data_IF_857857338431
#
_entry.id   IF_857857338431
#
_cell.length_a   1.000
_cell.length_b   1.000
_cell.length_c   1.000
_cell.angle_alpha   90.00
_cell.angle_beta   90.00
_cell.angle_gamma   90.00
#
_symmetry.space_group_name_H-M   'P 1'
#
loop_
_entity.id
_entity.type
_entity.pdbx_description
1 polymer ?
#
# COMPACT_ATOMS: atom_id res chain seq x y z
N UNK A 1 -32.30 -4.76 -48.02
CA UNK A 1 -33.51 -5.94 -47.89
C UNK A 1 -32.94 -6.66 -46.51
N UNK A 2 -33.61 -6.92 -45.34
CA UNK A 2 -33.69 -7.44 -44.37
C UNK A 2 -34.02 -8.81 -44.51
N UNK A 3 -33.02 -9.45 -44.19
CA UNK A 3 -33.60 -11.16 -44.48
C UNK A 3 -34.65 -11.79 -43.47
N UNK A 4 -35.82 -12.54 -43.82
CA UNK A 4 -37.11 -12.35 -43.02
C UNK A 4 -36.92 -13.47 -43.45
N UNK A 5 -36.85 -14.80 -42.33
CA UNK A 5 -36.79 -16.55 -42.82
C UNK A 5 -38.37 -16.78 -41.89
N UNK A 6 -39.19 -17.36 -42.57
CA UNK A 6 -40.18 -18.06 -41.99
C UNK A 6 -39.96 -19.50 -42.35
N UNK A 7 -39.38 -20.11 -40.96
CA UNK A 7 -38.78 -21.57 -41.50
C UNK A 7 -37.59 -21.97 -40.96
N UNK A 8 -36.78 -22.63 -41.17
CA UNK A 8 -35.38 -23.19 -40.72
C UNK A 8 -34.58 -22.45 -41.82
N UNK A 9 -33.36 -21.60 -41.16
CA UNK A 9 -32.40 -21.09 -41.84
C UNK A 9 -30.94 -22.00 -41.60
N UNK A 10 -30.37 -22.71 -42.57
CA UNK A 10 -28.87 -23.35 -42.68
C UNK A 10 -28.04 -22.81 -43.20
N UNK A 11 -27.13 -21.85 -42.29
CA UNK A 11 -25.91 -21.71 -42.41
C UNK A 11 -24.82 -22.99 -42.72
N UNK A 12 -24.34 -22.89 -44.16
CA UNK A 12 -23.17 -23.74 -43.65
C UNK A 12 -21.40 -23.69 -43.45
N UNK A 13 -21.83 -22.29 -43.28
CA UNK A 13 -20.27 -21.67 -42.76
C UNK A 13 -20.39 -20.43 -42.56
N UNK A 14 -19.83 -19.94 -41.23
CA UNK A 14 -20.00 -18.56 -40.78
C UNK A 14 -18.54 -18.15 -41.16
N UNK A 15 -17.91 -16.58 -41.84
CA UNK A 15 -16.74 -16.80 -42.29
C UNK A 15 -16.27 -15.51 -40.96
N UNK A 16 -14.94 -15.44 -40.64
CA UNK A 16 -14.91 -14.34 -39.87
C UNK A 16 -14.74 -13.26 -40.61
N UNK A 17 -15.65 -11.85 -39.95
CA UNK A 17 -15.41 -10.29 -40.06
C UNK A 17 -15.36 -9.39 -38.87
N UNK A 18 -15.53 -8.22 -39.06
CA UNK A 18 -15.59 -7.28 -37.86
C UNK A 18 -17.21 -7.52 -37.73
N UNK A 19 -17.22 -7.40 -36.30
CA UNK A 19 -18.93 -7.83 -35.78
C UNK A 19 -19.10 -7.05 -34.77
N UNK A 20 -20.00 -7.05 -34.50
CA UNK A 20 -20.23 -5.51 -32.85
C UNK A 20 -20.87 -6.75 -32.11
N UNK A 21 -20.75 -8.17 -31.76
CA UNK A 21 -21.12 -8.49 -30.76
C UNK A 21 -21.36 -10.40 -30.93
N UNK A 22 -21.74 -10.66 -29.91
CA UNK A 22 -21.76 -12.14 -29.73
C UNK A 22 -22.82 -12.54 -30.48
N UNK A 23 -22.62 -13.53 -31.47
CA UNK A 23 -23.78 -14.63 -31.78
C UNK A 23 -23.54 -15.85 -31.47
N UNK A 24 -25.19 -16.05 -30.67
CA UNK A 24 -25.23 -16.83 -29.52
C UNK A 24 -26.77 -17.83 -30.57
N UNK A 25 -26.91 -18.85 -29.65
CA UNK A 25 -28.53 -19.22 -30.27
C UNK A 25 -29.25 -19.76 -28.59
N UNK A 26 -30.63 -19.51 -28.84
CA UNK A 26 -31.58 -20.09 -27.34
C UNK A 26 -31.25 -21.09 -27.84
N UNK A 27 -32.22 -22.10 -26.38
CA UNK A 27 -31.97 -23.12 -26.86
C UNK A 27 -33.85 -23.84 -27.91
N UNK A 28 -34.25 -22.62 -28.08
CA UNK A 28 -35.69 -23.00 -29.15
C UNK A 28 -34.82 -23.02 -30.27
N UNK A 29 -33.44 -22.52 -30.66
CA UNK A 29 -32.57 -23.21 -31.95
C UNK A 29 -33.34 -21.20 -32.67
N UNK A 30 -33.19 -20.53 -32.22
CA UNK A 30 -33.60 -19.16 -32.53
C UNK A 30 -31.71 -18.27 -32.59
N UNK A 31 -31.00 -17.37 -33.47
CA UNK A 31 -29.80 -16.68 -33.26
C UNK A 31 -30.64 -15.58 -32.56
N UNK A 32 -29.55 -15.40 -31.02
CA UNK A 32 -29.97 -14.31 -30.14
C UNK A 32 -27.84 -13.59 -29.96
N UNK A 33 -28.30 -12.65 -28.99
CA UNK A 33 -27.40 -12.24 -28.64
C UNK A 33 -27.05 -12.82 -27.04
N UNK A 34 -25.61 -12.36 -26.74
CA UNK A 34 -25.68 -12.93 -25.40
C UNK A 34 -26.31 -11.63 -23.79
N UNK A 35 -27.10 -11.78 -23.93
CA UNK A 35 -28.43 -11.36 -23.00
C UNK A 35 -27.93 -11.51 -21.89
N UNK A 36 -27.36 -10.36 -20.77
CA UNK A 36 -27.73 -10.67 -19.32
C UNK A 36 -28.22 -10.14 -18.65
N UNK A 37 -29.15 -9.57 -18.80
CA UNK A 37 -29.93 -8.63 -18.15
C UNK A 37 -30.17 -9.29 -16.89
N UNK A 38 -30.67 -8.55 -15.48
CA UNK A 38 -31.20 -9.55 -14.47
C UNK A 38 -32.87 -9.64 -14.54
N UNK A 39 -33.47 -9.18 -15.13
CA UNK A 39 -34.52 -9.05 -15.65
C UNK A 39 -35.29 -10.34 -15.90
N UNK A 40 -34.16 -11.02 -16.93
CA UNK A 40 -34.67 -12.51 -17.59
C UNK A 40 -33.94 -13.41 -16.72
N UNK A 41 -33.39 -12.97 -15.40
CA UNK A 41 -32.88 -14.11 -14.08
C UNK A 41 -33.98 -14.37 -13.21
N UNK A 42 -33.94 -15.41 -12.72
CA UNK A 42 -34.39 -15.68 -11.63
C UNK A 42 -33.54 -16.53 -10.63
N UNK A 43 -33.63 -16.96 -9.32
CA UNK A 43 -33.41 -17.55 -8.27
C UNK A 43 -31.35 -17.39 -8.48
N UNK A 44 -31.05 -16.04 -8.81
CA UNK A 44 -29.75 -15.39 -8.62
C UNK A 44 -29.38 -15.73 -7.20
N UNK A 45 -27.80 -16.40 -7.04
CA UNK A 45 -27.41 -16.58 -5.92
C UNK A 45 -25.80 -16.56 -5.93
N UNK A 46 -24.61 -16.02 -5.51
CA UNK A 46 -23.29 -16.19 -5.75
C UNK A 46 -23.31 -17.69 -6.05
N UNK A 47 -21.74 -18.15 -6.23
CA UNK A 47 -21.24 -19.20 -6.51
C UNK A 47 -20.55 -19.47 -5.05
N UNK A 48 -20.78 -20.20 -4.19
CA UNK A 48 -20.42 -20.57 -3.23
C UNK A 48 -19.38 -21.79 -3.38
N UNK A 49 -18.44 -21.49 -2.85
CA UNK A 49 -16.91 -22.38 -2.27
C UNK A 49 -16.32 -22.13 -4.20
N UNK A 50 -16.01 -21.26 -4.77
CA UNK A 50 -15.72 -21.06 -5.82
C UNK A 50 -14.28 -21.70 -6.43
N UNK A 51 -13.63 -21.40 -5.21
CA UNK A 51 -11.76 -21.52 -5.66
C UNK A 51 -11.50 -22.98 -4.80
N UNK A 52 -12.20 -23.74 -4.35
CA UNK A 52 -12.16 -25.12 -4.29
C UNK A 52 -12.62 -25.85 -5.44
N UNK A 53 -13.52 -25.43 -6.44
CA UNK A 53 -14.16 -25.86 -7.46
C UNK A 53 -13.16 -25.84 -8.06
N UNK A 54 -12.72 -24.80 -8.72
CA UNK A 54 -11.64 -24.07 -9.43
C UNK A 54 -10.44 -25.28 -8.74
N UNK A 55 -10.24 -25.42 -8.02
CA UNK A 55 -8.81 -26.31 -7.46
C UNK A 55 -9.48 -28.07 -7.66
N UNK A 56 -10.40 -28.39 -8.14
CA UNK A 56 -10.94 -29.58 -8.08
C UNK A 56 -10.97 -29.69 -9.50
N UNK A 57 -10.76 -28.61 -10.62
CA UNK A 57 -11.08 -28.69 -12.20
C UNK A 57 -9.78 -28.81 -12.61
N UNK A 58 -9.69 -30.02 -13.61
CA UNK A 58 -8.60 -30.27 -14.33
C UNK A 58 -8.56 -29.22 -15.67
N UNK A 59 -7.03 -28.85 -15.99
CA UNK A 59 -7.00 -28.37 -17.53
C UNK A 59 -6.04 -29.11 -18.63
N UNK A 60 -6.93 -29.71 -19.34
CA UNK A 60 -6.03 -30.80 -19.78
C UNK A 60 -5.39 -30.39 -21.58
N UNK A 61 -4.37 -30.97 -21.85
CA UNK A 61 -4.26 -30.54 -23.80
C UNK A 61 -4.66 -32.24 -23.91
N UNK A 62 -4.90 -32.29 -25.19
CA UNK A 62 -5.20 -33.56 -26.08
C UNK A 62 -5.44 -33.19 -27.53
N UNK A 63 -5.68 -34.25 -28.55
CA UNK A 63 -5.43 -34.16 -29.59
C UNK A 63 -6.69 -35.43 -29.93
N UNK A 64 -7.23 -34.75 -30.81
CA UNK A 64 -8.97 -34.99 -31.56
C UNK A 64 -8.70 -36.83 -31.91
N UNK A 65 -9.52 -37.63 -31.85
CA UNK A 65 -9.32 -38.87 -32.66
C UNK A 65 -9.23 -38.72 -34.25
N UNK A 66 -10.04 -37.68 -34.99
CA UNK A 66 -10.13 -37.38 -35.90
C UNK A 66 -8.16 -37.03 -36.59
N UNK A 67 -7.94 -38.18 -37.25
CA UNK A 67 -6.63 -37.65 -37.66
C UNK A 67 -6.52 -36.61 -38.59
N UNK A 68 -7.36 -36.42 -39.08
CA UNK A 68 -7.09 -34.80 -40.03
C UNK A 68 -6.95 -33.77 -39.18
N UNK A 69 -7.12 -33.88 -38.06
CA UNK A 69 -7.18 -32.52 -36.64
C UNK A 69 -5.63 -33.07 -36.23
N UNK A 70 -4.55 -32.74 -36.64
CA UNK A 70 -3.37 -33.18 -35.95
C UNK A 70 -2.62 -32.09 -34.99
N UNK A 71 -3.11 -30.55 -35.00
CA UNK A 71 -3.15 -29.86 -33.65
C UNK A 71 -3.70 -30.13 -32.54
N UNK A 72 -2.59 -30.10 -31.52
CA UNK A 72 -2.98 -30.30 -30.20
C UNK A 72 -3.77 -29.08 -29.22
N UNK A 73 -4.84 -29.48 -29.18
CA UNK A 73 -5.62 -28.45 -28.30
C UNK A 73 -5.64 -28.51 -26.62
N UNK A 74 -6.31 -27.36 -26.04
CA UNK A 74 -6.12 -27.46 -24.74
C UNK A 74 -7.51 -26.77 -24.27
N UNK A 75 -8.30 -27.20 -22.89
CA UNK A 75 -9.12 -27.76 -22.41
C UNK A 75 -9.72 -28.26 -21.10
N UNK A 76 -10.44 -28.76 -20.94
CA UNK A 76 -11.12 -29.30 -19.87
C UNK A 76 -12.31 -30.64 -20.65
N UNK A 77 -12.11 -31.68 -19.59
CA UNK A 77 -12.69 -32.79 -20.34
C UNK A 77 -14.22 -32.53 -19.47
N UNK A 78 -15.54 -32.63 -20.39
CA UNK A 78 -16.68 -32.70 -19.94
C UNK A 78 -17.57 -33.27 -18.56
N UNK A 79 -17.21 -34.45 -18.83
CA UNK A 79 -17.55 -35.40 -17.68
C UNK A 79 -16.65 -34.81 -16.25
N UNK A 80 -15.59 -34.71 -16.40
CA UNK A 80 -14.61 -33.80 -14.77
C UNK A 80 -15.62 -32.69 -14.34
N UNK A 81 -15.58 -32.02 -15.11
CA UNK A 81 -16.35 -30.60 -15.12
C UNK A 81 -17.35 -30.31 -14.23
N UNK A 82 -18.59 -31.96 -14.92
CA UNK A 82 -20.05 -32.19 -14.39
C UNK A 82 -19.82 -32.64 -13.06
N UNK A 83 -19.13 -33.26 -12.25
CA UNK A 83 -18.78 -33.69 -11.15
C UNK A 83 -18.78 -32.40 -10.04
N UNK A 84 -18.08 -31.44 -10.92
CA UNK A 84 -18.09 -29.86 -9.64
C UNK A 84 -18.76 -28.90 -9.84
N UNK A 85 -19.38 -28.58 -11.37
CA UNK A 85 -19.99 -27.55 -11.58
C UNK A 85 -21.00 -27.73 -13.11
N UNK A 86 -21.94 -28.58 -12.55
CA UNK A 86 -23.00 -29.03 -13.46
C UNK A 86 -23.30 -28.07 -14.55
N UNK A 87 -23.45 -26.84 -13.91
CA UNK A 87 -23.57 -25.98 -14.85
C UNK A 87 -23.12 -25.27 -15.76
N UNK A 88 -21.87 -26.01 -16.43
CA UNK A 88 -21.19 -25.55 -17.19
C UNK A 88 -20.74 -26.79 -18.19
N UNK A 89 -21.69 -27.79 -18.15
CA UNK A 89 -21.50 -29.20 -19.22
C UNK A 89 -23.09 -28.75 -20.06
N UNK A 90 -23.01 -29.05 -21.03
CA UNK A 90 -24.26 -29.69 -21.45
C UNK A 90 -24.30 -31.24 -22.08
N UNK A 91 -25.30 -32.02 -22.43
CA UNK A 91 -25.24 -32.79 -23.57
C UNK A 91 -25.92 -32.43 -24.69
N UNK A 92 -25.24 -32.59 -25.98
CA UNK A 92 -25.70 -32.74 -26.98
C UNK A 92 -27.30 -33.71 -27.19
N UNK A 93 -28.19 -33.22 -27.53
CA UNK A 93 -29.44 -33.79 -27.45
C UNK A 93 -29.60 -35.31 -28.97
N UNK A 94 -29.11 -34.46 -29.80
CA UNK A 94 -28.75 -35.60 -30.63
C UNK A 94 -28.44 -36.68 -31.10
N UNK A 95 -26.73 -36.44 -30.44
CA UNK A 95 -25.74 -37.84 -30.07
C UNK A 95 -25.13 -38.02 -28.96
N UNK A 96 -25.82 -37.48 -28.09
CA UNK A 96 -25.50 -37.51 -26.15
C UNK A 96 -24.16 -37.44 -25.72
N UNK A 97 -23.31 -36.68 -27.23
CA UNK A 97 -21.83 -36.20 -26.51
C UNK A 97 -22.21 -34.71 -25.48
N UNK A 98 -20.83 -35.01 -24.72
CA UNK A 98 -21.19 -34.12 -22.98
C UNK A 98 -20.40 -32.79 -24.49
N UNK A 99 -20.91 -31.60 -24.34
CA UNK A 99 -19.97 -30.59 -24.22
C UNK A 99 -19.59 -29.31 -23.08
N UNK A 100 -19.14 -28.03 -23.53
CA UNK A 100 -18.52 -27.07 -22.52
C UNK A 100 -19.10 -25.29 -22.83
N UNK A 101 -19.40 -24.79 -21.60
CA UNK A 101 -19.65 -23.89 -21.74
C UNK A 101 -18.69 -22.81 -21.35
N UNK A 102 -17.70 -22.34 -22.08
CA UNK A 102 -16.84 -22.12 -21.87
C UNK A 102 -16.55 -20.45 -21.48
N UNK A 103 -17.74 -19.66 -22.05
CA UNK A 103 -17.86 -18.57 -21.35
C UNK A 103 -18.01 -18.26 -19.85
N UNK A 104 -18.88 -19.31 -19.71
CA UNK A 104 -19.41 -19.08 -18.49
C UNK A 104 -18.76 -19.52 -17.35
N UNK A 105 -17.50 -19.90 -17.78
CA UNK A 105 -16.61 -20.23 -16.17
C UNK A 105 -16.14 -18.80 -15.94
N UNK A 106 -16.63 -17.62 -16.81
CA UNK A 106 -15.83 -16.35 -16.11
C UNK A 106 -16.78 -16.20 -14.72
N UNK A 107 -17.91 -16.36 -14.37
CA UNK A 107 -18.51 -16.25 -13.06
C UNK A 107 -18.00 -17.12 -12.14
N UNK A 108 -17.35 -18.52 -11.78
CA UNK A 108 -17.07 -19.36 -11.40
C UNK A 108 -15.34 -18.65 -11.17
N UNK A 109 -14.79 -18.15 -12.18
CA UNK A 109 -13.64 -17.45 -12.05
C UNK A 109 -13.61 -16.05 -11.52
N UNK A 110 -14.36 -15.28 -11.24
CA UNK A 110 -14.72 -13.79 -10.71
C UNK A 110 -14.79 -14.50 -8.70
N UNK A 111 -15.69 -15.49 -8.64
CA UNK A 111 -15.79 -15.64 -7.18
C UNK A 111 -14.86 -16.75 -6.95
N UNK A 112 -13.82 -17.17 -7.62
CA UNK A 112 -12.59 -18.05 -6.83
C UNK A 112 -11.52 -16.78 -6.66
N UNK A 113 -10.88 -15.83 -7.78
CA UNK A 113 -10.65 -14.55 -7.07
C UNK A 113 -10.73 -14.20 -6.44
N UNK A 114 -12.13 -13.11 -5.66
CA UNK A 114 -12.66 -12.82 -4.71
C UNK A 114 -11.78 -13.50 -3.15
N UNK A 115 -12.40 -14.77 -3.33
CA UNK A 115 -12.19 -15.70 -2.15
C UNK A 115 -10.63 -15.95 -1.71
N UNK A 116 -9.92 -16.04 -3.23
CA UNK A 116 -8.41 -16.09 -3.16
C UNK A 116 -7.89 -14.62 -2.71
N UNK A 117 -8.48 -13.73 -2.66
CA UNK A 117 -7.84 -12.35 -2.08
C UNK A 117 -8.44 -12.42 -0.72
N UNK A 118 -8.97 -13.43 -0.18
CA UNK A 118 -9.64 -12.42 1.05
C UNK A 118 -8.64 -13.58 2.18
N UNK A 119 -8.40 -14.57 1.57
CA UNK A 119 -6.69 -15.76 1.71
C UNK A 119 -5.71 -15.21 1.70
N UNK A 120 -5.71 -14.10 1.26
CA UNK A 120 -4.30 -13.64 0.93
C UNK A 120 -4.70 -12.47 2.08
N UNK A 121 -5.41 -11.38 2.34
CA UNK A 121 -5.73 -11.06 3.35
C UNK A 121 -5.53 -11.41 4.49
N UNK A 122 -6.36 -12.44 4.84
CA UNK A 122 -5.90 -13.20 5.98
C UNK A 122 -4.61 -13.23 5.98
N UNK A 123 -3.66 -13.92 5.47
CA UNK A 123 -2.68 -14.30 5.66
C UNK A 123 -1.18 -13.12 5.99
N UNK A 124 -1.78 -11.72 5.19
CA UNK A 124 -1.57 -10.59 5.53
C UNK A 124 -1.38 -10.25 7.39
N UNK A 125 -2.56 -10.30 7.51
CA UNK A 125 -3.19 -9.97 9.21
C UNK A 125 -1.99 -11.24 9.87
N UNK A 126 -2.38 -12.17 9.26
CA UNK A 126 -1.33 -13.17 10.18
C UNK A 126 -0.14 -13.28 10.59
N UNK A 127 0.87 -12.59 9.56
CA UNK A 127 2.33 -11.93 9.27
C UNK A 127 2.28 -11.16 10.52
N UNK A 128 1.35 -10.12 10.65
CA UNK A 128 1.66 -8.59 11.49
C UNK A 128 1.69 -8.93 12.79
N UNK A 129 0.63 -10.00 13.29
CA UNK A 129 0.06 -10.88 14.33
C UNK A 129 1.76 -11.34 14.81
N UNK A 130 2.05 -12.30 14.05
CA UNK A 130 3.11 -12.82 14.32
C UNK A 130 4.92 -12.38 14.28
N UNK A 131 5.03 -10.93 13.57
CA UNK A 131 5.43 -9.87 13.89
C UNK A 131 6.00 -9.28 15.36
N UNK A 132 4.76 -8.72 15.76
CA UNK A 132 4.04 -8.38 17.07
C UNK A 132 4.50 -9.27 18.20
N UNK A 133 4.41 -10.43 17.94
CA UNK A 133 5.02 -11.46 18.73
C UNK A 133 6.19 -11.87 18.61
N UNK A 134 6.93 -11.73 17.79
CA UNK A 134 8.38 -12.19 17.49
C UNK A 134 9.11 -10.70 18.21
N UNK A 135 8.86 -9.26 18.26
CA UNK A 135 9.23 -7.81 18.79
C UNK A 135 8.97 -8.55 20.49
N UNK A 136 7.97 -9.10 21.04
CA UNK A 136 7.54 -9.57 22.91
C UNK A 136 8.77 -10.38 22.48
N UNK A 137 9.05 -11.36 22.34
CA UNK A 137 10.30 -11.99 22.54
C UNK A 137 11.33 -11.48 22.21
N UNK A 138 11.49 -11.19 21.62
CA UNK A 138 13.06 -9.89 21.29
C UNK A 138 13.30 -9.29 22.63
N UNK A 139 12.12 -8.33 22.75
CA UNK A 139 12.02 -7.89 24.10
C UNK A 139 12.41 -8.14 25.53
N UNK A 140 11.39 -9.59 25.25
CA UNK A 140 12.02 -10.24 26.82
C UNK A 140 13.13 -11.07 26.95
N UNK A 141 14.06 -11.02 25.60
CA UNK A 141 15.00 -12.21 25.50
C UNK A 141 16.17 -10.59 25.83
N UNK A 142 15.88 -9.55 25.15
CA UNK A 142 17.01 -8.33 25.77
C UNK A 142 17.02 -8.00 27.13
N UNK A 143 15.60 -8.50 28.16
CA UNK A 143 15.67 -7.96 29.45
C UNK A 143 16.36 -9.17 29.71
N UNK A 144 15.92 -10.13 29.59
CA UNK A 144 16.84 -11.37 29.91
C UNK A 144 18.23 -11.37 29.61
N UNK A 145 18.75 -10.93 29.32
CA UNK A 145 20.26 -10.61 28.79
C UNK A 145 20.60 -9.61 29.91
N UNK A 146 19.96 -8.67 29.61
CA UNK A 146 20.63 -7.39 30.79
C UNK A 146 20.16 -7.95 32.22
N UNK A 147 19.37 -8.91 32.67
CA UNK A 147 19.42 -9.51 33.94
C UNK A 147 21.14 -10.46 34.18
N UNK A 148 20.88 -11.37 32.97
CA UNK A 148 22.29 -12.13 32.94
C UNK A 148 23.08 -11.17 33.03
N UNK A 149 23.59 -10.30 32.25
CA UNK A 149 24.98 -9.38 32.45
C UNK A 149 25.49 -8.54 34.14
N UNK A 150 24.20 -7.94 34.15
CA UNK A 150 24.35 -7.91 35.75
C UNK A 150 24.84 -8.87 36.98
N UNK A 151 23.98 -9.90 36.86
CA UNK A 151 24.47 -11.31 37.39
C UNK A 151 25.91 -11.13 37.54
N UNK A 152 26.61 -11.58 36.03
CA UNK A 152 28.19 -11.33 35.91
C UNK A 152 28.59 -10.52 36.61
N UNK A 153 28.28 -9.32 36.76
CA UNK A 153 28.73 -8.20 37.62
C UNK A 153 28.84 -8.61 38.93
N UNK A 154 27.55 -8.77 39.42
CA UNK A 154 27.50 -8.75 40.80
C UNK A 154 28.76 -10.52 41.26
N UNK A 155 28.61 -11.69 40.28
CA UNK A 155 29.58 -12.16 40.63
C UNK A 155 31.00 -11.95 40.67
N UNK A 156 31.36 -10.71 39.78
CA UNK A 156 32.84 -10.32 39.90
C UNK A 156 33.50 -9.47 41.28
N UNK A 157 32.17 -9.14 41.04
CA UNK A 157 32.23 -8.22 42.52
C UNK A 157 32.92 -8.93 44.09
N UNK A 158 31.43 -9.86 44.17
CA UNK A 158 31.73 -10.71 45.31
C UNK A 158 32.55 -11.94 44.89
N UNK A 159 33.47 -12.09 43.80
CA UNK A 159 34.73 -12.79 44.06
C UNK A 159 36.13 -12.03 44.47
N UNK A 160 36.09 -10.62 43.89
CA UNK A 160 37.02 -9.48 44.73
C UNK A 160 36.90 -9.55 45.96
N UNK A 161 35.49 -9.46 46.42
CA UNK A 161 34.96 -9.22 48.14
C UNK A 161 35.76 -10.50 48.78
N UNK A 162 35.50 -11.64 48.06
CA UNK A 162 36.37 -12.84 48.81
C UNK A 162 37.83 -12.58 48.86
N UNK A 163 38.26 -12.35 47.91
CA UNK A 163 39.69 -12.22 47.80
C UNK A 163 40.48 -11.38 48.79
N UNK A 164 39.06 -9.99 48.91
CA UNK A 164 40.00 -9.34 50.17
C UNK A 164 39.66 -9.70 51.23
N UNK A 165 38.56 -10.67 51.68
CA UNK A 165 38.17 -11.19 53.13
C UNK A 165 39.99 -12.17 53.16
N UNK A 166 40.31 -12.90 52.04
CA UNK A 166 41.20 -13.81 51.96
C UNK A 166 42.76 -13.24 52.51
N UNK A 167 43.21 -12.18 52.14
CA UNK A 167 44.14 -11.11 52.41
C UNK A 167 44.31 -10.78 53.82
N UNK A 168 42.93 -10.44 54.37
CA UNK A 168 43.14 -10.05 55.47
C UNK A 168 42.82 -11.03 56.92
N UNK A 169 42.04 -12.48 56.32
CA UNK A 169 42.72 -13.26 57.06
C UNK A 169 44.08 -13.94 56.95
N UNK A 170 44.71 -13.71 56.03
CA UNK A 170 46.05 -14.01 55.49
C UNK A 170 47.12 -13.02 56.54
N UNK A 171 46.77 -11.52 56.59
CA UNK A 171 47.11 -10.61 57.43
C UNK A 171 46.64 -11.08 58.77
N UNK A 172 45.79 -11.60 59.68
CA UNK A 172 45.74 -12.07 60.69
C UNK A 172 45.62 -13.22 61.42
N UNK A 173 47.01 -13.80 60.70
CA UNK A 173 47.67 -14.56 62.15
C UNK A 173 48.62 -14.16 62.79
N UNK A 174 48.60 -14.82 63.92
CA UNK A 174 49.08 -14.05 65.30
C UNK A 174 50.32 -13.16 65.10
N UNK A 175 51.04 -12.21 64.89
CA UNK A 175 52.48 -11.51 65.41
C UNK A 175 52.42 -11.86 66.73
N UNK A 176 53.27 -13.19 66.55
CA UNK A 176 54.47 -13.45 67.27
C UNK A 176 55.45 -14.00 66.60
N UNK A 177 56.75 -13.48 65.96
CA UNK A 177 57.85 -12.74 66.87
C UNK A 177 58.40 -12.61 65.86
N UNK A 178 59.31 -11.43 66.12
CA UNK A 178 60.71 -10.77 65.84
C UNK A 178 60.68 -11.37 64.18
N UNK A 179 60.97 -9.95 63.22
CA UNK A 179 62.52 -9.25 62.68
C UNK A 179 62.04 -8.32 61.38
N UNK A 180 63.15 -7.57 61.68
CA UNK A 180 63.60 -6.82 60.75
C UNK A 180 63.33 -6.71 59.24
N UNK A 181 62.36 -5.88 59.07
CA UNK A 181 62.40 -6.29 56.95
C UNK A 181 62.61 -4.56 56.84
N UNK A 182 63.89 -3.93 56.04
CA UNK A 182 64.16 -2.79 55.61
C UNK A 182 62.90 -2.15 55.16
N UNK A 183 62.68 -0.91 55.65
CA UNK A 183 62.12 0.06 54.55
C UNK A 183 62.67 -0.04 53.15
N UNK A 184 62.38 -0.37 52.01
CA UNK A 184 62.73 0.43 51.29
C UNK A 184 62.78 1.98 50.63
N UNK A 185 64.14 1.88 50.79
CA UNK A 185 65.04 3.16 50.30
C UNK A 185 65.66 3.63 49.20
N UNK A 186 65.50 2.08 48.49
CA UNK A 186 66.21 2.28 46.84
C UNK A 186 65.87 3.01 46.29
N UNK A 187 65.72 3.62 45.08
CA UNK A 187 64.73 3.78 43.86
C UNK A 187 63.93 3.21 43.33
N UNK A 188 64.82 1.67 43.05
CA UNK A 188 64.67 0.71 42.69
C UNK A 188 63.54 -0.47 42.78
N UNK A 189 63.27 -0.41 44.28
CA UNK A 189 62.11 -0.57 44.93
C UNK A 189 60.53 0.03 44.37
N UNK A 190 60.95 1.32 44.34
CA UNK A 190 59.60 2.59 44.52
C UNK A 190 59.41 2.12 42.74
N UNK A 191 60.23 2.26 42.07
CA UNK A 191 59.92 1.80 40.51
C UNK A 191 59.10 0.78 40.14
N UNK A 192 59.66 -0.26 40.65
CA UNK A 192 58.74 -1.22 40.48
C UNK A 192 57.94 -0.86 40.85
N UNK A 193 57.10 -0.81 42.10
CA UNK A 193 55.73 -0.47 42.55
C UNK A 193 54.86 0.85 42.12
N UNK A 194 55.64 1.25 40.95
CA UNK A 194 55.24 1.95 39.93
C UNK A 194 54.75 1.07 39.13
N UNK A 195 55.29 0.79 38.23
CA UNK A 195 55.19 -0.51 37.17
C UNK A 195 54.11 -1.40 37.20
N UNK A 196 54.04 -1.68 38.46
CA UNK A 196 52.81 -2.51 39.01
C UNK A 196 51.14 -1.87 38.58
N UNK A 197 51.20 -0.62 39.28
CA UNK A 197 50.05 0.44 39.35
C UNK A 197 49.57 0.73 37.96
N UNK A 198 50.70 1.02 37.47
CA UNK A 198 50.36 1.33 35.65
C UNK A 198 49.77 0.42 35.03
N UNK A 199 50.21 -0.98 35.17
CA UNK A 199 50.03 -2.16 34.48
C UNK A 199 48.41 -2.28 34.91
N UNK A 200 48.22 -2.53 36.03
CA UNK A 200 46.90 -2.37 36.71
C UNK A 200 46.28 -1.66 36.28
N UNK A 201 46.15 -0.62 36.15
CA UNK A 201 45.89 0.45 35.61
C UNK A 201 45.14 0.45 33.88
N UNK A 202 46.55 0.52 33.30
CA UNK A 202 46.17 -0.58 31.79
C UNK A 202 45.07 -1.37 31.39
N UNK A 203 45.54 -2.34 32.88
CA UNK A 203 44.53 -3.36 32.40
C UNK A 203 42.46 -3.23 32.82
N UNK A 204 42.70 -2.47 33.75
CA UNK A 204 41.58 -1.75 34.27
C UNK A 204 41.17 -0.90 33.08
N UNK A 205 41.87 0.36 32.48
CA UNK A 205 40.93 0.75 31.05
C UNK A 205 41.00 -0.46 30.12
N UNK A 206 41.64 -1.29 29.94
CA UNK A 206 41.31 -2.38 29.04
C UNK A 206 40.40 -3.21 28.75
N UNK A 207 39.64 -3.52 30.48
CA UNK A 207 38.66 -4.27 31.12
C UNK A 207 37.34 -3.56 30.48
N UNK A 208 37.43 -2.10 30.57
CA UNK A 208 36.33 -0.83 30.76
C UNK A 208 36.17 -0.82 28.94
N UNK A 209 36.76 -1.47 28.34
CA UNK A 209 36.45 -1.41 26.48
C UNK A 209 36.73 -0.34 26.18
N UNK A 210 38.15 0.88 26.93
CA UNK A 210 38.40 1.99 26.39
C UNK A 210 39.83 1.54 25.57
N UNK A 211 40.01 2.40 24.33
CA UNK A 211 41.20 2.56 24.04
C UNK A 211 41.75 3.99 23.04
N UNK A 212 42.50 4.17 22.90
CA UNK A 212 43.08 5.27 22.41
C UNK A 212 43.99 4.70 20.86
N UNK A 213 43.15 5.08 20.02
CA UNK A 213 43.72 5.21 18.65
C UNK A 213 44.20 6.59 18.00
N UNK A 214 45.58 6.67 17.86
CA UNK A 214 46.09 8.24 16.96
C UNK A 214 44.95 9.64 17.86
N UNK A 215 44.70 9.27 19.20
CA UNK A 215 44.47 10.25 19.62
C UNK A 215 42.79 9.96 20.22
N UNK A 216 41.99 9.67 19.11
CA UNK A 216 40.31 9.20 19.40
C UNK A 216 40.11 8.09 20.70
N UNK A 217 39.15 8.55 21.58
CA UNK A 217 38.61 7.29 22.34
C UNK A 217 37.99 6.34 21.59
N UNK A 218 38.09 5.16 21.74
CA UNK A 218 37.23 4.21 21.00
C UNK A 218 36.64 3.46 22.43
N UNK A 219 35.56 3.55 22.18
CA UNK A 219 34.57 2.60 23.26
C UNK A 219 34.14 1.16 23.06
N UNK A 220 34.92 -0.20 22.99
CA UNK A 220 34.45 -1.05 22.40
C UNK A 220 33.07 -2.13 23.07
N UNK A 221 32.61 -1.52 23.98
CA UNK A 221 31.57 -2.02 24.97
C UNK A 221 30.15 -0.52 25.17
N UNK A 222 29.58 -0.94 25.61
CA UNK A 222 27.79 -0.15 26.12
C UNK A 222 28.32 1.38 26.60
N UNK A 223 28.18 2.19 26.38
CA UNK A 223 28.26 3.75 26.90
C UNK A 223 27.04 3.71 27.32
N UNK A 224 26.54 3.93 29.12
CA UNK A 224 25.51 4.80 29.49
C UNK A 224 26.17 5.85 30.37
N UNK A 225 24.88 6.63 29.40
CA UNK A 225 25.61 8.31 29.80
C UNK A 225 24.26 8.92 30.87
N UNK A 226 24.23 9.04 32.56
CA UNK A 226 23.01 9.29 33.03
C UNK A 226 22.95 10.92 33.02
N UNK A 227 24.13 11.78 32.71
CA UNK A 227 24.11 12.96 32.84
C UNK A 227 23.74 13.83 31.35
N UNK A 228 23.68 15.09 30.79
CA UNK A 228 23.48 15.69 30.09
C UNK A 228 25.14 15.47 28.92
N UNK A 229 24.51 14.90 27.62
CA UNK A 229 25.45 14.89 26.91
C UNK A 229 25.56 15.85 25.83
N UNK A 230 26.76 16.57 25.35
CA UNK A 230 26.71 17.73 24.19
C UNK A 230 27.62 16.89 23.33
N UNK A 231 27.14 16.63 22.02
CA UNK A 231 28.04 15.92 20.71
C UNK A 231 28.31 17.21 19.72
N UNK A 232 29.43 17.44 19.56
CA UNK A 232 29.55 18.27 18.13
C UNK A 232 29.76 17.28 16.99
N UNK A 233 29.15 17.42 15.66
CA UNK A 233 29.66 16.47 14.40
C UNK A 233 29.68 14.91 14.39
N UNK A 234 28.26 14.63 15.28
CA UNK A 234 28.07 12.98 15.72
C UNK A 234 27.65 12.29 13.95
N UNK A 235 28.39 11.31 14.01
CA UNK A 235 28.09 10.68 12.89
C UNK A 235 27.60 8.91 13.38
N UNK A 236 26.29 8.69 13.10
CA UNK A 236 25.80 7.79 13.98
C UNK A 236 25.52 6.65 12.76
N UNK A 237 25.79 5.35 12.30
CA UNK A 237 25.55 4.30 11.30
C UNK A 237 24.49 3.36 11.61
N UNK A 238 24.34 3.58 13.32
CA UNK A 238 22.83 3.03 13.50
C UNK A 238 21.87 3.46 13.90
N UNK A 239 20.91 2.81 14.79
CA UNK A 239 19.55 4.05 14.73
C UNK A 239 20.01 4.68 15.98
N UNK A 240 19.15 5.68 16.00
CA UNK A 240 18.89 7.10 16.95
C UNK A 240 17.14 6.84 17.69
N UNK A 241 17.62 6.22 19.01
CA UNK A 241 15.99 6.22 19.67
C UNK A 241 15.76 7.52 20.56
N UNK A 242 15.07 8.61 20.42
CA UNK A 242 15.28 9.52 21.30
C UNK A 242 13.53 9.73 22.45
N UNK A 243 13.67 9.20 23.34
CA UNK A 243 11.95 8.94 23.71
C UNK A 243 11.36 8.30 22.50
N UNK A 244 10.40 8.46 22.11
CA UNK A 244 9.37 7.65 21.27
C UNK A 244 9.73 8.31 19.73
N UNK A 245 10.78 9.11 19.37
CA UNK A 245 11.34 9.38 18.44
C UNK A 245 12.20 8.89 17.94
N UNK A 246 12.43 8.14 16.80
CA UNK A 246 12.75 7.14 16.18
C UNK A 246 13.57 7.41 14.49
N UNK A 247 14.98 7.03 14.23
CA UNK A 247 15.68 7.58 13.17
C UNK A 247 16.03 6.06 13.39
N UNK A 248 15.72 5.50 11.89
CA UNK A 248 16.39 4.06 11.38
C UNK A 248 16.93 4.39 9.93
N UNK A 249 17.67 3.94 10.27
CA UNK A 249 19.19 4.27 9.60
C UNK A 249 19.12 2.93 8.34
N UNK A 250 18.62 1.94 9.15
CA UNK A 250 19.13 0.55 7.93
C UNK A 250 17.33 1.00 6.66
N UNK A 251 15.98 1.31 7.36
CA UNK A 251 14.99 1.80 6.74
C UNK A 251 14.70 2.79 6.06
N UNK A 252 15.56 3.91 6.46
CA UNK A 252 15.56 5.14 5.62
C UNK A 252 14.33 5.89 6.80
N UNK A 253 13.77 5.63 7.56
CA UNK A 253 12.33 5.72 8.39
C UNK A 253 12.76 6.76 9.34
N UNK A 254 11.88 8.04 9.56
CA UNK A 254 11.78 9.22 10.30
C UNK A 254 10.46 9.45 11.06
N UNK A 255 9.93 8.30 12.46
CA UNK A 255 9.18 8.09 13.06
C UNK A 255 9.01 8.29 14.33
N UNK A 256 7.56 8.40 14.84
CA UNK A 256 7.55 8.17 16.03
C UNK A 256 6.82 6.37 16.93
N UNK A 257 7.86 5.99 17.56
CA UNK A 257 7.16 4.65 18.38
C UNK A 257 5.92 4.69 18.87
N UNK A 258 5.16 3.57 18.61
CA UNK A 258 4.20 3.85 19.02
C UNK A 258 2.86 2.96 18.00
N UNK A 259 1.85 2.38 18.81
CA UNK A 259 0.76 1.96 18.04
C UNK A 259 0.08 2.87 16.55
N UNK A 260 -0.39 2.37 15.79
CA UNK A 260 -1.11 3.04 14.74
C UNK A 260 -2.10 3.75 15.21
N UNK A 261 -2.41 5.42 15.26
CA UNK A 261 -3.94 5.68 15.46
C UNK A 261 -4.72 5.88 14.36
N UNK A 262 -4.49 5.56 13.53
CA UNK A 262 -5.62 5.05 12.28
C UNK A 262 -5.62 3.90 12.00
N UNK A 263 -6.69 3.21 11.53
CA UNK A 263 -7.05 2.03 11.01
C UNK A 263 -7.72 1.95 10.04
N UNK A 264 -6.84 1.25 8.90
CA UNK A 264 -6.77 1.73 7.26
C UNK A 264 -8.30 0.58 7.35
N UNK A 265 -8.32 -0.48 7.58
CA UNK A 265 -9.72 -1.08 7.51
C UNK A 265 -10.85 -1.39 7.89
N UNK A 266 -11.00 -0.08 8.89
CA UNK A 266 -12.09 0.23 9.29
C UNK A 266 -12.22 1.96 9.19
N UNK A 267 -11.39 2.69 8.75
CA UNK A 267 -11.21 3.85 8.36
C UNK A 267 -11.51 4.85 9.43
N UNK A 268 -10.88 4.41 10.78
CA UNK A 268 -11.63 4.85 12.03
C UNK A 268 -9.98 5.06 12.71
N UNK A 269 -9.94 6.37 13.44
CA UNK A 269 -9.41 7.14 14.01
C UNK A 269 -9.14 7.17 15.65
N UNK A 270 -8.36 6.81 16.47
CA UNK A 270 -8.07 6.91 17.52
C UNK A 270 -7.74 8.76 18.32
N UNK A 271 -8.63 9.45 18.43
CA UNK A 271 -7.89 11.03 18.07
C UNK A 271 -7.18 11.78 19.35
N UNK A 272 -7.69 10.87 20.51
CA UNK A 272 -6.59 10.60 22.01
C UNK A 272 -4.94 10.01 21.65
N UNK A 273 -5.02 8.92 21.26
CA UNK A 273 -3.74 8.39 20.60
C UNK A 273 -3.17 8.81 19.53
N UNK A 274 -3.89 9.67 18.54
CA UNK A 274 -2.87 10.40 17.49
C UNK A 274 -2.38 12.10 18.10
N UNK A 275 -3.06 12.18 18.82
CA UNK A 275 -2.59 13.53 19.76
C UNK A 275 -1.31 13.65 21.05
N UNK A 276 -1.39 12.48 21.42
CA UNK A 276 -0.57 12.15 22.20
C UNK A 276 0.82 11.34 21.46
N UNK A 277 1.07 11.30 20.11
CA UNK A 277 1.70 10.62 19.56
C UNK A 277 2.24 11.86 18.65
N UNK A 278 1.39 12.77 18.80
CA UNK A 278 2.21 13.98 17.46
C UNK A 278 3.77 14.34 17.41
N UNK A 279 3.74 14.17 16.43
CA UNK A 279 5.40 14.75 16.00
C UNK A 279 5.50 16.07 15.31
N UNK A 280 6.54 16.98 16.20
CA UNK A 280 6.42 18.56 15.56
C UNK A 280 7.92 18.81 14.92
N UNK A 281 7.72 19.27 14.14
CA UNK A 281 9.34 20.25 13.29
C UNK A 281 9.57 21.18 13.98
N UNK A 282 8.93 22.08 14.01
CA UNK A 282 8.90 23.27 14.35
C UNK A 282 7.50 24.18 15.24
N UNK A 283 7.31 23.22 16.52
CA UNK A 283 6.23 23.97 17.56
C UNK A 283 5.52 24.67 17.96
N UNK A 284 7.56 25.99 18.05
CA UNK A 284 7.57 27.37 18.36
C UNK A 284 7.43 27.96 17.11
N UNK A 285 7.16 27.50 16.17
CA UNK A 285 7.47 28.55 14.83
C UNK A 285 8.12 29.18 15.20
N UNK A 286 9.82 29.04 15.15
CA UNK A 286 11.02 29.99 15.44
C UNK A 286 11.22 30.33 14.07
N UNK A 287 10.92 29.82 12.72
CA UNK A 287 11.58 29.51 11.48
C UNK A 287 10.38 28.43 10.46
N UNK A 288 11.28 28.73 9.19
CA UNK A 288 10.63 28.21 7.81
C UNK A 288 11.15 26.79 8.15
N UNK A 289 10.51 25.74 7.75
CA UNK A 289 10.82 24.42 7.33
C UNK A 289 11.08 24.24 6.04
N UNK A 290 12.59 24.28 5.56
CA UNK A 290 12.89 24.31 3.97
C UNK A 290 13.07 22.98 3.93
N UNK A 291 12.52 21.98 2.74
CA UNK A 291 12.52 20.85 1.87
C UNK A 291 12.81 21.03 0.84
N UNK A 292 14.52 20.87 0.03
CA UNK A 292 14.74 20.33 -1.01
C UNK A 292 15.16 22.25 -1.51
N UNK A 293 15.32 23.41 -0.59
CA UNK A 293 16.66 24.56 -0.76
C UNK A 293 15.36 25.22 -1.57
N UNK A 294 14.28 25.42 -1.24
CA UNK A 294 12.90 26.69 -1.37
C UNK A 294 12.27 25.64 -2.01
N UNK A 295 12.09 24.74 -2.66
CA UNK A 295 10.94 24.39 -3.60
C UNK A 295 9.80 23.73 -2.91
N UNK A 296 9.99 23.18 -1.45
CA UNK A 296 9.15 22.69 -0.25
C UNK A 296 9.60 23.44 0.67
N UNK A 297 8.79 24.93 0.94
CA UNK A 297 8.86 25.35 1.98
C UNK A 297 7.85 26.12 2.68
N UNK A 298 7.42 25.38 4.38
CA UNK A 298 6.71 25.83 5.26
C UNK A 298 6.94 26.56 5.86
N UNK A 299 5.91 28.10 6.17
CA UNK A 299 6.08 29.39 6.58
C UNK A 299 5.50 29.06 8.19
N UNK A 300 6.12 29.60 9.43
CA UNK A 300 5.68 29.60 10.29
C UNK A 300 3.87 29.80 10.79
N UNK A 301 3.26 30.63 9.48
CA UNK A 301 2.07 31.29 9.44
C UNK A 301 1.14 29.84 8.80
N UNK A 302 1.62 29.27 8.34
CA UNK A 302 0.80 27.53 7.98
C UNK A 302 0.93 27.99 6.70
N UNK A 303 1.67 29.21 5.96
CA UNK A 303 1.85 28.87 4.04
C UNK A 303 2.60 27.59 3.88
N UNK A 304 2.40 27.18 2.88
CA UNK A 304 3.25 26.11 1.99
C UNK A 304 3.30 26.38 0.39
N UNK A 305 4.70 26.64 -0.06
CA UNK A 305 4.91 26.86 -1.05
C UNK A 305 5.58 25.96 -2.27
N UNK A 306 5.35 25.31 -3.00
CA UNK A 306 5.72 24.49 -4.19
C UNK A 306 6.19 24.68 -5.50
N UNK A 307 7.42 25.34 -5.39
CA UNK A 307 7.87 25.87 -7.14
C UNK A 307 7.97 24.58 -7.98
N UNK A 308 7.66 23.15 -7.93
CA UNK A 308 7.34 22.32 -8.89
C UNK A 308 5.49 22.27 -8.89
N UNK A 309 5.43 20.86 -9.33
CA UNK A 309 4.42 20.57 -9.63
C UNK A 309 3.42 19.80 -7.95
N UNK A 310 2.48 20.01 -7.59
CA UNK A 310 1.78 19.51 -7.04
C UNK A 310 0.71 18.37 -7.41
N UNK A 311 1.32 17.05 -7.30
CA UNK A 311 0.03 16.02 -8.03
C UNK A 311 -0.84 15.69 -7.03
N UNK A 312 -1.91 15.59 -6.53
CA UNK A 312 -2.93 15.64 -5.92
C UNK A 312 -4.17 15.00 -6.57
N UNK A 313 -4.60 14.11 -5.92
CA UNK A 313 -5.94 13.07 -6.08
C UNK A 313 -7.37 13.86 -6.08
N UNK A 314 -6.93 14.53 -4.91
CA UNK A 314 -8.28 15.71 -4.98
C UNK A 314 -8.06 16.90 -3.93
N UNK A 315 -8.20 18.25 -4.23
CA UNK A 315 -8.09 19.34 -3.56
C UNK A 315 -9.10 19.68 -3.21
N UNK A 316 -9.33 20.09 -2.24
CA UNK A 316 -10.84 21.19 -1.45
C UNK A 316 -10.13 22.34 -0.91
N UNK A 317 -10.65 23.09 -1.36
CA UNK A 317 -10.05 24.65 -1.31
C UNK A 317 -11.77 25.83 -1.08
N UNK A 318 -11.21 26.69 -0.27
CA UNK A 318 -12.63 27.68 -0.50
C UNK A 318 -12.26 28.60 -1.43
N UNK A 319 -10.70 29.12 -1.77
CA UNK A 319 -10.32 29.94 -2.83
C UNK A 319 -9.35 29.36 -3.72
N UNK A 320 -9.27 29.54 -4.87
CA UNK A 320 -8.48 29.00 -6.07
C UNK A 320 -8.13 30.84 -7.10
N UNK A 321 -6.51 30.95 -6.72
CA UNK A 321 -6.24 32.14 -7.52
C UNK A 321 -4.98 31.24 -8.45
N UNK A 322 -5.23 31.54 -9.80
CA UNK A 322 -4.56 30.95 -10.81
C UNK A 322 -4.41 32.26 -12.09
N UNK A 323 -2.88 32.06 -12.64
CA UNK A 323 -2.92 32.57 -14.02
C UNK A 323 -3.63 32.20 -15.33
N UNK A 324 -3.54 30.52 -14.74
CA UNK A 324 -3.81 29.47 -16.26
C UNK A 324 -4.72 28.18 -15.36
N UNK A 325 -5.62 27.43 -16.20
CA UNK A 325 -6.53 26.19 -16.01
C UNK A 325 -6.15 25.33 -16.35
N UNK A 326 -5.77 24.53 -16.42
CA UNK A 326 -5.51 23.52 -18.14
C UNK A 326 -6.02 22.27 -18.00
N UNK A 327 -7.08 21.68 -18.33
CA UNK A 327 -8.14 20.74 -18.31
C UNK A 327 -7.74 19.61 -19.17
N UNK A 328 -7.44 18.18 -18.57
CA UNK A 328 -6.79 17.34 -19.83
C UNK A 328 -8.03 16.81 -20.92
N UNK A 329 -7.92 16.90 -21.50
CA UNK A 329 -8.50 17.03 -23.26
C UNK A 329 -9.39 15.39 -23.37
N UNK A 330 -9.38 14.45 -22.89
CA UNK A 330 -9.93 14.08 -22.26
C UNK A 330 -11.10 13.40 -21.44
N UNK A 331 -10.86 14.83 -20.30
CA UNK A 331 -11.78 15.02 -18.99
C UNK A 331 -13.58 14.34 -19.78
N UNK A 332 -13.87 14.31 -18.94
CA UNK A 332 -15.81 14.84 -18.45
C UNK A 332 -16.05 16.11 -17.96
N UNK A 333 -15.07 17.18 -17.69
CA UNK A 333 -15.30 18.32 -16.99
C UNK A 333 -15.58 19.52 -18.55
N UNK A 334 -14.72 19.51 -19.47
CA UNK A 334 -15.23 20.59 -20.74
C UNK A 334 -15.14 19.36 -21.70
N UNK A 335 -15.44 19.84 -23.16
CA UNK A 335 -15.57 19.15 -24.34
C UNK A 335 -16.57 20.22 -24.95
N UNK A 336 -16.74 19.75 -26.11
CA UNK A 336 -17.89 20.28 -27.49
C UNK A 336 -19.02 18.99 -27.51
N UNK A 337 -19.54 20.07 -28.94
CA UNK A 337 -20.99 19.77 -28.97
C UNK A 337 -21.50 20.29 -30.40
N UNK A 338 -22.48 19.27 -31.58
CA UNK A 338 -22.98 19.87 -32.70
C UNK A 338 -24.37 19.54 -32.77
N UNK A 339 -25.50 20.28 -32.56
CA UNK A 339 -26.79 20.43 -32.98
C UNK A 339 -26.58 20.31 -34.68
N UNK A 340 -27.23 19.37 -34.83
CA UNK A 340 -27.36 19.24 -36.37
C UNK A 340 -28.39 20.43 -36.95
N UNK A 341 -28.36 20.95 -37.76
CA UNK A 341 -29.31 21.76 -38.78
C UNK A 341 -30.75 20.88 -38.37
N UNK A 342 -31.60 21.77 -38.52
CA UNK A 342 -33.25 21.18 -37.99
C UNK A 342 -33.19 20.25 -36.90
N UNK A 343 -32.28 20.12 -36.15
CA UNK A 343 -32.27 20.00 -34.56
C UNK A 343 -32.34 20.78 -33.69
N UNK A 344 -33.32 20.57 -32.62
CA UNK A 344 -33.06 21.51 -31.73
C UNK A 344 -32.45 21.36 -29.88
N UNK A 345 -31.52 20.03 -30.14
CA UNK A 345 -31.43 19.37 -28.69
C UNK A 345 -30.16 18.70 -29.45
N UNK A 346 -29.06 18.47 -28.72
CA UNK A 346 -27.74 17.46 -28.24
C UNK A 346 -27.93 16.59 -26.70
N UNK A 347 -27.86 15.57 -26.94
CA UNK A 347 -27.33 15.03 -25.40
C UNK A 347 -26.11 14.45 -25.12
N UNK A 348 -25.84 14.85 -24.32
CA UNK A 348 -24.05 14.89 -24.02
C UNK A 348 -23.97 13.67 -22.86
N UNK A 349 -23.35 12.61 -23.05
CA UNK A 349 -22.72 11.37 -22.18
C UNK A 349 -21.78 11.84 -21.55
N UNK A 350 -22.14 12.41 -20.44
CA UNK A 350 -21.03 12.83 -19.33
C UNK A 350 -21.52 12.37 -17.50
N UNK A 351 -20.46 10.96 -17.49
CA UNK A 351 -20.78 10.68 -15.89
C UNK A 351 -20.40 11.38 -15.09
N UNK A 352 -20.09 12.18 -14.78
CA UNK A 352 -19.54 13.36 -13.52
C UNK A 352 -20.51 14.48 -13.43
N UNK A 353 -22.10 14.26 -14.29
CA UNK A 353 -22.54 15.37 -13.91
C UNK A 353 -23.77 15.17 -12.72
N UNK A 354 -24.01 16.23 -12.19
CA UNK A 354 -25.09 15.41 -10.63
C UNK A 354 -26.31 16.45 -11.43
N UNK A 355 -27.37 16.32 -10.21
CA UNK A 355 -28.35 17.43 -10.56
C UNK A 355 -28.21 18.74 -10.44
N UNK A 356 -27.34 18.91 -9.54
CA UNK A 356 -26.96 20.52 -8.76
C UNK A 356 -25.96 20.97 -9.78
N UNK A 357 -25.28 20.11 -10.25
CA UNK A 357 -23.86 21.07 -11.40
C UNK A 357 -24.24 22.19 -12.50
N UNK A 358 -23.41 23.02 -12.23
CA UNK A 358 -23.92 24.33 -13.18
C UNK A 358 -23.06 23.57 -14.32
N UNK A 359 -23.85 23.68 -15.74
CA UNK A 359 -23.01 23.53 -17.04
C UNK A 359 -22.93 25.08 -17.72
N UNK A 360 -21.61 25.18 -18.52
CA UNK A 360 -21.47 26.53 -19.10
C UNK A 360 -21.61 26.28 -20.63
N UNK A 361 -22.48 26.77 -21.14
CA UNK A 361 -21.99 26.39 -22.89
C UNK A 361 -22.12 27.61 -23.43
N UNK A 362 -20.96 27.34 -24.54
CA UNK A 362 -20.88 28.76 -25.49
C UNK A 362 -20.47 28.20 -27.14
N UNK A 363 -21.72 29.13 -27.41
CA UNK A 363 -21.98 28.67 -29.22
C UNK A 363 -20.34 29.14 -29.36
N UNK A 364 -19.80 28.19 -30.63
CA UNK A 364 -18.50 28.08 -31.34
C UNK A 364 -18.78 28.85 -33.07
N UNK A 365 -20.28 28.67 -33.48
CA UNK A 365 -20.86 28.89 -34.64
C UNK A 365 -22.27 29.44 -34.12
N UNK A 366 -22.79 30.82 -35.16
CA UNK A 366 -23.89 30.78 -35.26
C UNK A 366 -24.99 29.90 -35.15
N UNK A 367 -25.82 30.78 -33.70
CA UNK A 367 -27.25 30.19 -33.40
C UNK A 367 -28.91 30.54 -34.09
N UNK A 368 -28.36 31.31 -35.19
CA UNK A 368 -29.68 31.69 -35.62
C UNK A 368 -29.78 32.55 -35.00
N UNK A 369 -29.19 33.89 -33.82
CA UNK A 369 -29.93 34.33 -32.44
C UNK A 369 -30.24 33.78 -31.50
N UNK A 370 -30.05 32.83 -30.97
CA UNK A 370 -31.03 31.83 -30.56
C UNK A 370 -30.12 31.60 -28.71
N UNK A 371 -30.34 31.51 -27.78
CA UNK A 371 -29.34 31.06 -26.63
C UNK A 371 -29.21 29.55 -26.43
N UNK A 372 -28.27 28.92 -26.11
CA UNK A 372 -28.08 27.90 -26.10
C UNK A 372 -28.72 27.52 -24.62
N UNK A 373 -29.13 26.58 -24.28
CA UNK A 373 -30.21 25.99 -22.97
C UNK A 373 -29.88 24.62 -22.53
N UNK A 374 -29.62 24.87 -21.37
CA UNK A 374 -29.24 23.52 -21.00
C UNK A 374 -30.52 23.12 -20.12
N UNK A 375 -31.22 22.11 -20.39
CA UNK A 375 -32.57 21.83 -20.23
C UNK A 375 -32.80 20.76 -19.31
N UNK A 376 -31.78 19.34 -19.37
CA UNK A 376 -31.93 18.49 -18.50
C UNK A 376 -30.70 17.69 -17.84
N UNK A 377 -30.50 17.62 -16.68
CA UNK A 377 -29.00 16.90 -16.34
C UNK A 377 -29.68 15.55 -15.87
N UNK A 378 -29.49 14.60 -16.55
CA UNK A 378 -29.46 12.94 -15.72
C UNK A 378 -28.37 12.48 -14.66
N UNK A 379 -28.41 12.74 -13.58
CA UNK A 379 -27.11 12.34 -12.59
C UNK A 379 -26.29 11.16 -13.00
N UNK A 380 -25.15 11.35 -13.13
CA UNK A 380 -24.50 10.43 -14.15
C UNK A 380 -24.82 9.93 -15.49
N UNK A 381 -25.00 10.03 -15.95
CA UNK A 381 -26.09 9.77 -17.34
C UNK A 381 -25.10 11.01 -18.39
N UNK A 382 -25.94 12.04 -18.21
CA UNK A 382 -25.85 13.04 -19.62
C UNK A 382 -26.59 14.13 -18.92
N UNK A 383 -26.24 15.08 -20.02
CA UNK A 383 -26.94 16.75 -20.20
C UNK A 383 -27.27 17.40 -21.37
N UNK A 384 -28.38 17.97 -21.68
CA UNK A 384 -29.01 18.31 -22.89
C UNK A 384 -28.96 19.48 -23.06
N UNK A 385 -28.12 20.03 -24.40
CA UNK A 385 -28.47 21.69 -24.53
C UNK A 385 -29.18 21.66 -25.86
N UNK A 386 -30.21 22.76 -25.99
CA UNK A 386 -31.06 22.69 -26.37
C UNK A 386 -31.07 24.35 -27.09
N UNK A 387 -31.62 24.48 -28.50
CA UNK A 387 -32.53 25.35 -29.10
C UNK A 387 -34.12 25.66 -28.69
N UNK A 388 -34.41 26.89 -28.93
CA UNK A 388 -35.97 26.90 -29.02
C UNK A 388 -36.75 26.48 -30.25
N UNK A 389 -35.69 27.01 -31.20
CA UNK A 389 -36.41 26.38 -32.87
C UNK A 389 -35.38 25.93 -33.50
N UNK A 390 -35.38 25.36 -34.41
CA UNK A 390 -34.05 24.97 -35.67
C UNK A 390 -33.98 25.67 -36.19
N UNK A 391 -32.65 25.15 -36.29
CA UNK A 391 -31.85 26.20 -37.55
C UNK A 391 -31.24 25.59 -38.90
N UNK A 392 -30.77 26.45 -39.88
CA UNK A 392 -30.69 26.16 -40.98
C UNK A 392 -29.04 25.29 -41.04
N UNK A 393 -28.22 25.94 -40.15
CA UNK A 393 -27.23 25.52 -40.17
C UNK A 393 -26.37 24.74 -38.89
N UNK A 394 -25.52 23.71 -39.05
CA UNK A 394 -25.21 23.05 -37.92
C UNK A 394 -24.69 24.01 -36.35
N UNK A 395 -25.04 24.31 -35.51
CA UNK A 395 -24.44 24.90 -34.23
C UNK A 395 -23.43 24.29 -33.34
N UNK A 396 -22.72 24.26 -33.44
CA UNK A 396 -20.98 23.98 -32.52
C UNK A 396 -21.35 24.29 -31.38
N UNK A 397 -20.60 24.05 -30.25
CA UNK A 397 -20.71 24.83 -29.01
C UNK A 397 -20.12 23.95 -28.21
N UNK A 398 -18.84 24.65 -27.52
CA UNK A 398 -17.89 24.44 -26.43
C UNK A 398 -18.94 24.32 -24.99
N UNK A 399 -18.36 23.75 -23.95
CA UNK A 399 -18.96 23.50 -22.90
C UNK A 399 -18.09 23.20 -21.25
N UNK A 400 -18.29 23.34 -20.36
CA UNK A 400 -17.89 22.97 -18.98
C UNK A 400 -18.61 23.00 -17.67
N UNK A 401 -18.41 21.47 -17.38
CA UNK A 401 -19.49 20.87 -16.13
C UNK A 401 -18.25 21.68 -14.82
N UNK A 402 -19.33 21.92 -13.95
CA UNK A 402 -18.70 22.74 -12.68
C UNK A 402 -19.93 21.42 -11.57
N UNK A 403 -19.13 20.75 -10.94
CA UNK A 403 -19.93 20.01 -9.91
C UNK A 403 -20.30 20.83 -8.64
N UNK A 404 -21.82 20.67 -8.21
CA UNK A 404 -21.61 21.13 -6.49
C UNK A 404 -22.23 20.60 -5.69
N UNK A 405 -21.83 20.50 -4.81
CA UNK A 405 -21.58 19.33 -3.56
C UNK A 405 -22.60 20.03 -2.47
#
# INVERSE_FOLDING_TARGET
>A
AMLDVNGGARFRGISSSAYVGALNYSTGGYLTTATSDARLKTNVTTIDNALDKVMRLRGVTFNWLDLNVTKRMTGMIAQEVEQVMPELVFQNPNDGYYGMFYGETTGLLVEATKELNTKLLAMESGLITTDGSLSTVTASSDTALTKVNTLETDVATLQAEVLSIKDLLAQATPQSTESSASIVTTPEGMLTEMYKVFEDLKAFVSALGLSSNAGALTVSTDMNVLGETTLSNLTVTGDINAGLMKLDTLNNVFEIAGPSCYNELTNTTNGTLCTDQTMYLQKSLAGNVDVLNGALLVEPNGNVTVKGTLLAQKVETTDVTTENVTIKAASKSVGNGTILKGQTQLVIDNTLIKAGSKVFVTATSSTGGQALIVKEKLDGVSFTVELDRPVAEDVAFDWWVVNVE
#
